data_IF_413493016420
#
_entry.id   IF_413493016420
#
_cell.length_a   1.000
_cell.length_b   1.000
_cell.length_c   1.000
_cell.angle_alpha   90.00
_cell.angle_beta   90.00
_cell.angle_gamma   90.00
#
_symmetry.space_group_name_H-M   'P 1'
#
loop_
_entity.id
_entity.type
_entity.pdbx_description
1 polymer ?
#
# COMPACT_ATOMS: atom_id res chain seq x y z
N UNK A 1 -18.36 1.72 -17.61
CA UNK A 1 -17.01 2.25 -18.03
C UNK A 1 -15.98 1.93 -16.85
N UNK A 2 -15.36 1.35 -16.70
CA UNK A 2 -13.98 0.81 -15.98
C UNK A 2 -12.68 2.09 -16.24
N UNK A 3 -12.68 2.82 -14.78
CA UNK A 3 -11.98 3.85 -15.25
C UNK A 3 -10.41 3.31 -15.36
N UNK A 4 -9.68 4.06 -16.45
CA UNK A 4 -8.48 3.73 -17.08
C UNK A 4 -7.03 3.62 -15.94
N UNK A 5 -6.35 3.13 -16.20
CA UNK A 5 -5.30 3.47 -15.44
C UNK A 5 -4.74 4.50 -15.57
N UNK A 6 -4.56 5.43 -16.00
CA UNK A 6 -4.59 6.52 -15.78
C UNK A 6 -5.04 7.47 -14.88
N UNK A 7 -6.81 7.31 -15.16
CA UNK A 7 -7.44 7.78 -13.75
C UNK A 7 -7.37 7.42 -12.59
N UNK A 8 -6.80 5.86 -12.11
CA UNK A 8 -6.80 5.25 -10.99
C UNK A 8 -5.80 5.67 -10.19
N UNK A 9 -4.32 5.84 -11.41
CA UNK A 9 -3.13 6.41 -11.01
C UNK A 9 -3.01 7.52 -10.31
N UNK A 10 -3.66 8.39 -11.11
CA UNK A 10 -4.29 10.30 -10.63
C UNK A 10 -5.15 10.43 -9.41
N UNK A 11 -5.89 9.47 -9.07
CA UNK A 11 -6.61 9.02 -7.98
C UNK A 11 -5.82 8.56 -6.83
N UNK A 12 -4.69 7.55 -6.68
CA UNK A 12 -3.90 7.12 -5.72
C UNK A 12 -3.18 8.28 -5.21
N UNK A 13 -2.25 8.98 -6.31
CA UNK A 13 -1.62 10.06 -6.21
C UNK A 13 -1.97 10.83 -5.83
N UNK A 14 -3.20 11.37 -5.92
CA UNK A 14 -3.96 12.67 -5.47
C UNK A 14 -4.54 12.18 -3.76
N UNK A 15 -4.72 10.87 -3.16
CA UNK A 15 -4.68 10.37 -2.02
C UNK A 15 -3.60 10.18 -0.90
N UNK A 16 -2.33 9.78 -1.32
CA UNK A 16 -0.95 9.63 -1.39
C UNK A 16 -0.21 10.60 -1.11
N UNK A 17 -0.80 11.80 -1.59
CA UNK A 17 -0.29 13.29 -0.86
C UNK A 17 1.30 13.47 -1.91
N UNK A 18 2.21 14.55 -1.60
CA UNK A 18 2.99 14.97 -2.26
C UNK A 18 4.28 14.37 -2.37
N UNK A 19 4.90 13.61 -1.50
CA UNK A 19 5.89 12.79 -0.67
C UNK A 19 5.50 11.28 -1.47
N UNK A 20 4.51 11.45 -2.19
CA UNK A 20 4.19 10.09 -2.76
C UNK A 20 4.17 9.87 -4.50
N UNK A 21 5.39 9.33 -4.98
CA UNK A 21 5.13 8.72 -6.78
C UNK A 21 4.14 7.93 -6.53
N UNK A 22 3.50 7.71 -7.55
CA UNK A 22 2.25 6.97 -7.53
C UNK A 22 2.34 5.98 -9.20
N UNK A 23 2.08 4.87 -9.61
CA UNK A 23 2.68 4.16 -11.28
C UNK A 23 1.75 2.83 -10.51
N UNK A 24 0.92 2.95 -11.97
CA UNK A 24 -0.13 1.30 -12.15
C UNK A 24 1.04 0.47 -13.22
N UNK A 25 1.54 -0.77 -12.45
CA UNK A 25 1.75 -1.06 -13.46
C UNK A 25 0.86 -2.74 -13.89
N UNK A 26 1.26 -3.00 -14.73
CA UNK A 26 0.41 -4.43 -15.59
C UNK A 26 1.24 -5.74 -14.90
N UNK A 27 0.56 -6.73 -14.08
CA UNK A 27 1.71 -8.00 -13.27
C UNK A 27 1.51 -8.86 -14.45
N UNK A 28 1.90 -10.22 -14.11
CA UNK A 28 2.18 -11.18 -15.19
C UNK A 28 0.52 -11.62 -15.23
N UNK A 29 0.05 -11.18 -14.87
CA UNK A 29 -1.54 -12.34 -14.81
C UNK A 29 -2.77 -10.77 -15.29
N UNK A 30 -2.61 -10.19 -16.26
CA UNK A 30 -3.36 -8.57 -16.56
C UNK A 30 -3.84 -8.13 -15.20
N UNK A 31 -3.31 -8.26 -13.99
CA UNK A 31 -3.67 -7.43 -13.27
C UNK A 31 -2.92 -5.89 -13.09
N UNK A 32 -4.03 -5.07 -12.58
CA UNK A 32 -3.05 -4.05 -12.01
C UNK A 32 -2.12 -3.85 -10.41
N UNK A 33 -1.09 -3.31 -10.61
CA UNK A 33 -0.21 -3.49 -9.73
C UNK A 33 0.00 -2.39 -9.18
N UNK A 34 -0.23 -1.93 -7.83
CA UNK A 34 0.29 -0.46 -7.69
C UNK A 34 1.40 -0.20 -6.57
N UNK A 35 2.32 0.61 -7.27
CA UNK A 35 3.47 1.06 -7.09
C UNK A 35 3.23 2.31 -6.41
N UNK A 36 3.52 2.70 -5.31
CA UNK A 36 3.87 4.07 -4.77
C UNK A 36 4.89 4.00 -3.75
N UNK A 37 5.96 5.32 -4.28
CA UNK A 37 7.43 5.40 -3.87
C UNK A 37 7.77 6.27 -3.17
N UNK A 38 8.28 6.88 -1.97
CA UNK A 38 8.48 7.57 -1.21
C UNK A 38 9.63 8.81 -1.99
N UNK A 39 9.42 9.88 -2.49
CA UNK A 39 10.26 10.58 -2.92
C UNK A 39 11.75 11.21 -2.39
N UNK A 40 11.11 11.02 -0.72
CA UNK A 40 12.89 11.72 0.36
C UNK A 40 13.06 9.95 1.25
N UNK A 41 12.60 8.76 1.51
CA UNK A 41 12.85 7.92 2.43
C UNK A 41 13.77 6.86 1.10
N UNK A 42 14.86 6.80 1.53
CA UNK A 42 15.63 6.10 0.70
C UNK A 42 15.50 4.32 1.47
N UNK A 43 15.35 3.13 0.57
CA UNK A 43 15.13 1.80 1.17
C UNK A 43 16.18 0.69 1.07
N UNK A 44 16.27 -0.39 0.75
CA UNK A 44 17.25 -1.26 1.10
C UNK A 44 17.77 -0.98 -0.29
N UNK A 45 19.56 -0.90 -0.17
CA UNK A 45 20.63 -0.86 -1.65
C UNK A 45 20.02 0.32 -2.33
N UNK A 46 20.37 1.25 -1.26
CA UNK A 46 20.27 2.95 -2.21
C UNK A 46 18.79 2.92 -2.77
N UNK A 47 18.11 1.86 -3.54
CA UNK A 47 16.73 2.23 -3.95
C UNK A 47 15.74 2.92 -3.08
N UNK A 48 15.24 4.06 -3.56
CA UNK A 48 13.95 4.81 -3.10
C UNK A 48 12.86 4.03 -2.28
N UNK A 49 12.49 4.28 -1.05
CA UNK A 49 11.62 3.51 -0.59
C UNK A 49 10.45 3.20 -1.17
N UNK A 50 9.78 2.32 -1.45
CA UNK A 50 8.36 1.95 -2.43
C UNK A 50 7.87 0.78 -1.64
N UNK A 51 6.47 0.54 -2.17
CA UNK A 51 5.80 -0.69 -1.83
C UNK A 51 5.38 -0.89 -2.95
N UNK A 52 5.59 -2.02 -3.54
CA UNK A 52 5.38 -3.16 -4.65
C UNK A 52 4.60 -4.00 -4.06
N UNK A 53 3.16 -4.43 -4.37
CA UNK A 53 2.45 -5.37 -4.12
C UNK A 53 1.75 -6.31 -5.07
N UNK A 54 1.92 -7.27 -5.28
CA UNK A 54 0.77 -8.10 -6.44
C UNK A 54 -0.39 -8.94 -4.97
N UNK A 55 -1.14 -8.91 -5.23
CA UNK A 55 -2.49 -9.09 -4.28
C UNK A 55 -4.36 -9.20 -4.78
N UNK A 56 -4.65 -9.94 -4.23
CA UNK A 56 -6.07 -10.30 -4.73
C UNK A 56 -6.88 -9.23 -4.66
N UNK A 57 -6.42 -8.29 -4.16
CA UNK A 57 -7.34 -6.46 -4.34
C UNK A 57 -6.71 -5.75 -4.98
N UNK A 58 -6.08 -6.48 -6.47
CA UNK A 58 -5.43 -5.26 -7.14
C UNK A 58 -4.28 -4.90 -6.17
N UNK A 59 -3.61 -5.09 -5.23
CA UNK A 59 -2.63 -4.72 -4.48
C UNK A 59 -3.09 -3.17 -3.96
N UNK A 60 -4.14 -2.44 -4.34
CA UNK A 60 -3.95 -1.40 -4.02
C UNK A 60 -4.52 -0.80 -2.62
N UNK A 61 -5.75 -1.65 -1.61
CA UNK A 61 -5.67 -1.45 -0.29
C UNK A 61 -4.32 -1.94 0.05
N UNK A 62 -3.40 -2.59 0.23
CA UNK A 62 -2.30 -3.52 0.41
C UNK A 62 -1.18 -2.07 0.27
N UNK A 63 -0.90 -2.04 -0.45
CA UNK A 63 0.24 -0.62 -0.98
C UNK A 63 -0.06 0.40 -0.30
N UNK A 64 -1.29 0.95 -0.23
CA UNK A 64 -1.97 2.00 0.48
C UNK A 64 -1.78 1.71 2.43
N UNK A 65 -2.47 0.88 2.62
CA UNK A 65 -1.77 0.89 3.93
C UNK A 65 -0.51 0.72 4.32
N UNK A 66 -0.12 -0.18 3.69
CA UNK A 66 1.71 0.39 3.90
C UNK A 66 2.46 1.62 3.79
N UNK A 67 1.62 2.46 2.81
CA UNK A 67 2.15 3.64 2.44
C UNK A 67 1.81 4.75 3.82
N UNK A 68 0.65 4.41 4.42
CA UNK A 68 -0.26 5.30 5.56
C UNK A 68 1.01 5.04 6.31
N UNK A 69 1.22 3.89 7.05
CA UNK A 69 2.20 3.50 7.81
C UNK A 69 3.21 4.33 7.46
N UNK A 70 4.18 4.15 6.46
CA UNK A 70 5.70 4.91 6.35
C UNK A 70 5.70 6.01 6.29
N UNK A 71 3.96 6.87 6.06
CA UNK A 71 4.31 8.32 6.31
C UNK A 71 3.88 8.65 7.39
N UNK A 72 3.20 7.81 8.63
CA UNK A 72 2.82 8.06 9.47
C UNK A 72 4.09 7.96 10.45
N UNK A 73 4.88 6.95 10.12
CA UNK A 73 6.39 6.94 10.86
C UNK A 73 7.49 7.96 10.61
N UNK A 74 7.41 7.58 9.40
CA UNK A 74 8.84 8.62 8.62
C UNK A 74 8.70 10.26 8.25
N UNK A 75 7.67 10.70 8.17
CA UNK A 75 6.94 11.92 7.53
C UNK A 75 5.70 12.43 8.78
N UNK A 76 6.06 12.63 10.04
CA UNK A 76 4.61 12.76 10.73
C UNK A 76 4.62 13.78 11.15
N UNK A 77 4.76 14.55 10.37
CA UNK A 77 4.03 15.84 9.85
C UNK A 77 3.65 15.94 8.82
N UNK A 78 3.65 15.08 7.49
CA UNK A 78 3.09 15.48 6.33
C UNK A 78 1.50 14.96 6.67
N UNK A 79 0.68 16.15 5.56
CA UNK A 79 -0.62 15.99 5.30
C UNK A 79 -0.88 14.90 3.84
N UNK A 80 -1.84 14.00 4.24
CA UNK A 80 -2.02 13.29 3.06
C UNK A 80 -3.43 12.82 3.29
N UNK A 81 -4.32 13.04 2.24
CA UNK A 81 -5.70 12.50 2.24
C UNK A 81 -5.92 11.02 2.94
N UNK A 82 -4.69 10.24 2.25
CA UNK A 82 -4.86 8.67 2.74
C UNK A 82 -4.59 8.58 4.30
N UNK A 83 -4.61 9.45 5.19
CA UNK A 83 -4.27 9.35 7.00
C UNK A 83 -5.36 9.10 6.92
N UNK A 84 -6.60 9.89 6.80
CA UNK A 84 -7.70 9.61 6.73
C UNK A 84 -8.35 8.02 7.01
N UNK A 85 -7.46 7.16 6.29
CA UNK A 85 -7.80 5.64 6.42
C UNK A 85 -7.05 5.05 7.60
N UNK A 86 -6.21 5.89 8.11
CA UNK A 86 -5.09 5.34 9.38
C UNK A 86 -5.74 4.10 9.57
N UNK A 87 -6.98 4.60 10.77
CA UNK A 87 -7.74 3.69 11.70
C UNK A 87 -8.07 2.12 10.91
N UNK A 88 -8.71 1.81 9.56
CA UNK A 88 -9.38 0.96 8.98
C UNK A 88 -7.87 0.33 8.60
N UNK A 89 -6.89 0.98 7.95
CA UNK A 89 -5.18 0.65 8.09
C UNK A 89 -4.87 -0.49 9.00
N UNK A 90 -5.08 -0.12 10.52
CA UNK A 90 -4.71 -0.95 11.77
C UNK A 90 -5.91 -1.72 12.08
N UNK A 91 -6.47 -1.36 11.55
CA UNK A 91 -7.47 -2.68 11.44
C UNK A 91 -7.37 -3.64 11.14
N UNK A 92 -7.08 -3.62 9.53
CA UNK A 92 -6.70 -4.86 8.54
C UNK A 92 -5.48 -5.41 9.02
N UNK A 93 -4.52 -4.17 9.12
CA UNK A 93 -3.40 -4.88 10.32
C UNK A 93 -3.53 -5.97 11.67
N UNK A 94 -4.58 -5.57 12.24
CA UNK A 94 -4.88 -6.27 13.66
C UNK A 94 -5.50 -7.48 13.00
N UNK A 95 -6.69 -8.00 12.06
CA UNK A 95 -7.55 -8.73 11.52
C UNK A 95 -6.43 -9.97 10.89
N UNK A 96 -5.35 -9.08 9.89
CA UNK A 96 -4.36 -10.39 9.15
C UNK A 96 -3.72 -11.00 10.36
N UNK A 97 -2.53 -9.97 11.82
CA UNK A 97 -2.04 -10.39 12.97
C UNK A 97 -3.18 -12.00 13.38
N UNK A 98 -4.27 -11.18 13.48
CA UNK A 98 -4.85 -12.54 14.24
C UNK A 98 -5.38 -13.97 13.21
N UNK A 99 -5.86 -13.67 12.27
CA UNK A 99 -5.66 -14.84 11.10
C UNK A 99 -4.45 -15.79 11.14
N UNK A 100 -3.21 -15.04 11.44
CA UNK A 100 -1.99 -15.51 11.33
C UNK A 100 -1.81 -16.52 12.66
N UNK A 101 -2.00 -15.51 13.78
CA UNK A 101 -1.78 -16.20 14.66
C UNK A 101 -2.89 -17.65 15.33
N UNK A 102 -4.10 -17.76 14.69
CA UNK A 102 -5.13 -18.62 14.75
C UNK A 102 -4.55 -19.91 13.77
N UNK A 103 -4.07 -19.66 12.57
CA UNK A 103 -3.62 -20.53 11.62
C UNK A 103 -2.30 -21.84 11.82
N UNK A 104 -1.53 -21.14 12.87
CA UNK A 104 -0.88 -22.27 13.41
C UNK A 104 -1.14 -23.65 14.34
N UNK A 105 -2.16 -23.84 14.66
CA UNK A 105 -2.64 -25.13 15.41
C UNK A 105 -3.35 -26.25 14.78
N UNK A 106 -3.31 -26.37 13.26
CA UNK A 106 -4.10 -27.44 12.72
C UNK A 106 -2.86 -28.28 11.77
N UNK A 107 -1.70 -29.15 12.87
CA UNK A 107 -1.35 -30.32 11.56
C UNK A 107 -1.04 -31.33 13.06
N UNK A 108 -1.70 -31.87 13.23
CA UNK A 108 -1.11 -33.46 14.11
C UNK A 108 -2.10 -33.60 13.98
N UNK A 109 -3.07 -34.67 13.71
CA UNK A 109 -3.57 -36.31 13.81
C UNK A 109 -2.73 -37.58 12.81
#
# INVERSE_FOLDING_TARGET
MVASRAARERKAAAQAGELARVRIEVGPQDQFVYKITCVECTGKGDRPWSVYRPGEDNGFMAGMDRWIFHLREKHPTSDAPCLEFLPAAEQRLHERRRQQAGGTGHADD
#
